data_IF_980914478650
#
_entry.id   IF_980914478650
#
_cell.length_a   1.000
_cell.length_b   1.000
_cell.length_c   1.000
_cell.angle_alpha   90.00
_cell.angle_beta   90.00
_cell.angle_gamma   90.00
#
_symmetry.space_group_name_H-M   'P 1'
#
loop_
_entity.id
_entity.type
_entity.pdbx_description
1 polymer ?
#
# COMPACT_ATOMS: atom_id res chain seq x y z
N UNK A 1 21.37 -11.26 -24.21
CA UNK A 1 20.38 -12.48 -23.56
C UNK A 1 19.20 -12.18 -23.81
N UNK A 2 18.44 -13.89 -24.86
CA UNK A 2 17.07 -13.43 -25.20
C UNK A 2 16.67 -13.45 -23.63
N UNK A 3 15.55 -12.07 -23.63
CA UNK A 3 14.81 -12.06 -22.48
C UNK A 3 14.28 -13.95 -22.15
N UNK A 4 13.75 -14.27 -21.30
CA UNK A 4 13.22 -15.84 -20.79
C UNK A 4 11.79 -15.50 -20.94
N UNK A 5 11.18 -16.28 -22.08
CA UNK A 5 10.03 -16.01 -22.89
C UNK A 5 8.72 -16.65 -21.65
N UNK A 6 9.06 -16.66 -20.12
CA UNK A 6 8.62 -16.79 -18.72
C UNK A 6 8.38 -15.10 -18.43
N UNK A 7 9.42 -14.90 -18.22
CA UNK A 7 9.39 -13.08 -17.49
C UNK A 7 8.81 -12.38 -18.07
N UNK A 8 8.39 -12.28 -19.41
CA UNK A 8 6.97 -11.64 -19.84
C UNK A 8 5.70 -11.70 -19.70
N UNK A 9 5.56 -13.11 -19.70
CA UNK A 9 3.83 -13.38 -18.92
C UNK A 9 3.97 -13.23 -17.44
N UNK A 10 5.03 -12.73 -16.38
CA UNK A 10 5.08 -12.39 -15.20
C UNK A 10 4.74 -10.93 -14.68
N UNK A 11 5.52 -10.45 -15.69
CA UNK A 11 5.81 -8.74 -15.64
C UNK A 11 4.33 -8.16 -16.01
N UNK A 12 3.37 -8.62 -17.33
CA UNK A 12 2.33 -8.53 -17.82
C UNK A 12 1.51 -8.66 -16.83
N UNK A 13 1.39 -9.67 -16.02
CA UNK A 13 0.46 -10.05 -14.85
C UNK A 13 0.58 -9.21 -14.01
N UNK A 14 2.01 -8.48 -13.56
CA UNK A 14 1.71 -7.57 -12.60
C UNK A 14 1.65 -6.11 -13.05
N UNK A 15 1.51 -5.50 -13.90
CA UNK A 15 1.22 -4.01 -14.08
C UNK A 15 0.04 -4.25 -15.07
N UNK A 16 -1.09 -5.43 -15.27
CA UNK A 16 -2.55 -5.37 -15.38
C UNK A 16 -3.05 -5.74 -14.36
N UNK A 17 -2.45 -6.19 -13.41
CA UNK A 17 -3.24 -6.39 -11.80
C UNK A 17 -2.87 -4.89 -11.27
N UNK A 18 -1.90 -4.05 -11.34
CA UNK A 18 -1.65 -2.87 -10.67
C UNK A 18 -2.63 -2.16 -11.76
N UNK A 19 -2.78 -2.26 -12.95
CA UNK A 19 -3.67 -1.27 -13.49
C UNK A 19 -4.97 -1.37 -13.43
N UNK A 20 -5.84 -2.54 -12.96
CA UNK A 20 -7.12 -2.94 -12.49
C UNK A 20 -7.38 -2.56 -11.67
N UNK A 21 -6.38 -2.96 -10.30
CA UNK A 21 -6.97 -3.68 -9.23
C UNK A 21 -6.42 -2.20 -7.95
N UNK A 22 -5.26 -1.32 -8.97
CA UNK A 22 -4.68 -0.78 -7.58
C UNK A 22 -5.16 0.74 -7.32
N UNK A 23 -4.71 1.11 -6.18
CA UNK A 23 -5.17 2.19 -5.52
C UNK A 23 -5.71 3.53 -6.79
N UNK A 24 -4.71 3.63 -7.90
CA UNK A 24 -4.67 4.75 -8.84
C UNK A 24 -6.20 4.73 -9.30
N UNK A 25 -6.40 3.49 -9.59
CA UNK A 25 -7.85 2.70 -10.39
C UNK A 25 -8.79 2.89 -9.71
N UNK A 26 -8.96 3.48 -8.30
CA UNK A 26 -10.09 3.89 -7.55
C UNK A 26 -10.75 5.16 -7.44
N UNK A 27 -11.94 5.54 -8.21
CA UNK A 27 -12.07 6.41 -8.27
C UNK A 27 -11.94 7.90 -7.42
N UNK A 28 -12.31 7.13 -5.90
CA UNK A 28 -12.16 7.85 -4.18
C UNK A 28 -10.92 8.52 -4.36
N UNK A 29 -9.38 7.85 -4.86
CA UNK A 29 -8.34 7.98 -4.56
C UNK A 29 -8.05 8.88 -5.52
N UNK A 30 -8.70 8.94 -6.79
CA UNK A 30 -8.53 10.17 -8.03
C UNK A 30 -9.22 11.36 -7.36
N UNK A 31 -10.44 11.30 -6.29
CA UNK A 31 -11.13 12.42 -6.22
C UNK A 31 -9.91 13.07 -5.04
N UNK A 32 -9.61 12.27 -4.28
CA UNK A 32 -8.38 12.57 -2.84
C UNK A 32 -7.78 12.93 -3.57
N UNK A 33 -6.52 12.94 -5.07
CA UNK A 33 -5.76 13.54 -5.57
C UNK A 33 -6.05 14.55 -6.25
N UNK A 34 -6.96 15.06 -7.06
CA UNK A 34 -6.98 15.93 -7.52
C UNK A 34 -7.76 17.36 -7.03
N UNK A 35 -7.92 18.24 -7.57
CA UNK A 35 -8.47 19.48 -6.74
C UNK A 35 -10.07 19.58 -6.46
N UNK A 36 -10.90 18.53 -6.64
CA UNK A 36 -12.72 18.58 -6.52
C UNK A 36 -12.77 18.29 -4.72
N UNK A 37 -14.21 18.90 -4.68
CA UNK A 37 -14.49 18.76 -3.14
C UNK A 37 -14.50 17.61 -2.49
N UNK A 38 -13.59 17.84 -1.49
CA UNK A 38 -13.93 16.71 -0.55
C UNK A 38 -13.79 17.67 0.74
N UNK A 39 -14.75 17.27 1.83
CA UNK A 39 -14.80 17.96 3.00
C UNK A 39 -13.72 17.68 3.70
N UNK A 40 -13.83 18.59 4.66
CA UNK A 40 -12.40 18.41 6.13
C UNK A 40 -12.54 17.11 7.03
N UNK A 41 -14.10 17.11 7.04
CA UNK A 41 -14.09 16.06 7.71
C UNK A 41 -14.21 14.25 7.15
N UNK A 42 -13.81 14.34 5.44
CA UNK A 42 -13.73 13.17 5.14
C UNK A 42 -12.28 13.29 4.91
N UNK A 43 -11.83 13.94 4.58
CA UNK A 43 -10.28 13.89 4.80
C UNK A 43 -9.50 13.37 6.17
N UNK A 44 -9.93 13.82 7.09
CA UNK A 44 -9.80 13.04 8.45
C UNK A 44 -10.14 12.18 9.19
N UNK A 45 -11.26 11.59 8.41
CA UNK A 45 -11.67 10.04 8.08
C UNK A 45 -10.95 9.16 7.80
N UNK A 46 -10.50 9.88 6.32
CA UNK A 46 -9.80 8.71 5.30
C UNK A 46 -8.42 8.36 5.73
N UNK A 47 -7.95 9.55 6.83
CA UNK A 47 -6.33 9.57 7.08
C UNK A 47 -6.47 8.85 8.44
N UNK A 48 -7.18 8.77 9.28
CA UNK A 48 -7.56 7.72 10.41
C UNK A 48 -7.70 6.71 10.07
N UNK A 49 -8.01 6.11 8.87
CA UNK A 49 -8.41 4.48 8.70
C UNK A 49 -6.74 4.40 7.66
N UNK A 50 -6.19 5.27 6.99
CA UNK A 50 -5.19 4.84 6.89
C UNK A 50 -4.23 5.08 7.52
N UNK A 51 -4.39 5.24 8.39
CA UNK A 51 -2.83 5.57 9.72
C UNK A 51 -3.38 4.19 10.86
N UNK A 52 -5.04 3.67 10.69
CA UNK A 52 -5.49 2.76 11.73
C UNK A 52 -4.71 1.20 10.29
N UNK A 53 -4.34 1.55 9.19
CA UNK A 53 -4.11 0.03 8.46
C UNK A 53 -2.49 0.32 8.06
N UNK A 54 -1.59 1.18 8.04
CA UNK A 54 -0.25 1.85 8.03
C UNK A 54 0.49 2.50 8.87
N UNK A 55 -0.01 3.48 9.40
CA UNK A 55 1.02 4.27 10.51
C UNK A 55 1.24 3.24 11.68
N UNK A 56 0.61 2.30 11.99
CA UNK A 56 1.46 1.46 12.99
C UNK A 56 2.78 0.62 12.80
N UNK A 57 3.84 0.38 13.38
CA UNK A 57 4.59 -0.63 13.26
C UNK A 57 4.27 -2.18 14.00
N UNK A 58 4.60 -3.18 13.37
CA UNK A 58 5.42 -3.23 12.18
C UNK A 58 4.95 -2.85 11.06
N UNK A 59 5.06 -2.69 9.91
CA UNK A 59 4.74 -2.60 8.35
C UNK A 59 4.91 -3.88 7.95
N UNK A 60 4.63 -3.90 7.02
CA UNK A 60 4.61 -4.87 5.47
C UNK A 60 6.16 -5.74 5.69
N UNK A 61 6.90 -4.12 5.54
CA UNK A 61 8.28 -4.24 5.09
C UNK A 61 9.22 -4.78 6.28
N UNK A 62 8.83 -4.31 7.34
CA UNK A 62 9.19 -4.70 8.58
C UNK A 62 8.86 -5.84 9.26
N UNK A 63 7.82 -6.95 8.92
CA UNK A 63 7.51 -8.33 8.66
C UNK A 63 7.85 -9.27 8.05
N UNK A 64 8.47 -8.73 6.61
CA UNK A 64 9.07 -9.58 5.89
C UNK A 64 10.89 -9.97 6.17
N UNK A 65 11.52 -8.17 6.73
CA UNK A 65 12.42 -8.17 6.99
C UNK A 65 12.85 -9.15 7.98
N UNK A 66 11.53 -9.95 8.65
CA UNK A 66 12.48 -11.00 9.69
C UNK A 66 12.67 -11.94 9.39
N UNK A 67 12.22 -12.90 8.10
CA UNK A 67 12.89 -13.53 6.70
C UNK A 67 14.10 -13.48 6.76
N UNK A 68 14.72 -14.69 7.28
CA UNK A 68 16.10 -14.65 6.89
C UNK A 68 16.29 -15.40 5.55
N UNK A 69 15.37 -15.23 4.76
CA UNK A 69 15.41 -15.99 3.68
C UNK A 69 15.07 -14.84 2.40
N UNK A 70 14.74 -13.31 2.79
CA UNK A 70 15.19 -12.63 1.43
C UNK A 70 16.08 -12.15 0.70
N UNK A 71 16.21 -12.26 -0.20
CA UNK A 71 17.54 -12.41 -1.32
C UNK A 71 18.13 -10.99 -1.21
N UNK A 72 16.96 -10.00 -0.82
CA UNK A 72 17.95 -8.46 -1.13
C UNK A 72 17.59 -7.52 0.08
N UNK A 73 18.07 -7.50 0.98
CA UNK A 73 17.67 -6.85 2.08
C UNK A 73 18.18 -5.31 1.59
N UNK A 74 18.90 -5.19 1.00
CA UNK A 74 19.12 -3.66 0.85
C UNK A 74 17.66 -2.61 -0.06
N UNK A 75 17.32 -3.53 -0.61
CA UNK A 75 15.75 -3.04 -1.56
C UNK A 75 14.65 -3.31 -0.51
N UNK A 76 15.26 -4.38 0.81
CA UNK A 76 13.65 -4.49 1.67
C UNK A 76 13.72 -3.02 2.82
N UNK A 77 15.31 -2.69 2.83
CA UNK A 77 15.90 -1.77 3.59
C UNK A 77 15.32 0.01 3.37
N UNK A 78 15.52 -0.26 2.29
CA UNK A 78 15.33 1.29 1.58
C UNK A 78 13.41 1.34 1.12
N UNK A 79 12.82 -0.10 0.97
CA UNK A 79 10.67 0.29 1.08
C UNK A 79 10.95 0.74 2.96
N UNK A 80 11.96 -0.04 3.71
CA UNK A 80 11.17 0.32 5.52
C UNK A 80 11.45 1.73 5.54
N UNK A 81 12.65 2.42 5.03
CA UNK A 81 13.72 4.05 5.58
C UNK A 81 11.96 5.09 4.23
N UNK A 82 11.73 4.41 2.93
CA UNK A 82 10.65 4.99 2.20
C UNK A 82 9.65 4.91 3.44
N UNK A 83 9.02 4.10 3.69
CA UNK A 83 7.65 3.43 4.29
C UNK A 83 7.70 4.61 5.74
N UNK A 84 8.64 4.59 6.57
CA UNK A 84 8.77 5.22 7.90
C UNK A 84 8.23 6.88 7.70
N UNK A 85 8.67 7.38 6.53
CA UNK A 85 8.58 8.87 6.10
C UNK A 85 7.23 9.10 5.67
N UNK A 86 6.58 8.28 5.07
CA UNK A 86 5.03 8.01 4.84
C UNK A 86 4.47 7.76 5.89
N UNK A 87 4.62 7.40 7.23
CA UNK A 87 3.95 6.83 8.56
C UNK A 87 4.16 8.58 9.29
N UNK A 88 5.21 9.09 8.82
CA UNK A 88 5.64 10.64 9.81
C UNK A 88 4.47 11.67 8.65
N UNK A 89 4.54 11.56 7.54
CA UNK A 89 3.27 12.21 6.60
C UNK A 89 1.70 11.78 7.48
N UNK A 90 1.80 10.97 7.48
CA UNK A 90 0.04 10.48 7.44
C UNK A 90 0.19 11.27 8.83
N UNK A 91 1.19 10.90 10.10
CA UNK A 91 0.70 11.06 11.04
C UNK A 91 0.17 13.29 11.19
N UNK A 92 1.31 13.66 10.69
CA UNK A 92 1.42 15.32 10.27
C UNK A 92 -0.09 15.81 9.84
N UNK A 93 -0.56 14.60 8.80
CA UNK A 93 -1.57 15.01 8.13
C UNK A 93 -2.51 14.76 9.06
N UNK A 94 -2.74 13.99 9.97
CA UNK A 94 -3.70 13.78 10.99
C UNK A 94 -3.85 15.14 11.64
N UNK A 95 -2.85 15.52 12.33
CA UNK A 95 -3.01 16.67 13.18
C UNK A 95 -3.53 17.73 12.15
N UNK A 96 -2.75 18.12 11.16
CA UNK A 96 -3.10 18.83 10.14
C UNK A 96 -4.99 19.12 10.03
N UNK A 97 -5.51 17.53 10.04
CA UNK A 97 -7.10 17.38 9.34
C UNK A 97 -7.76 17.63 10.80
N UNK A 98 -7.27 17.63 11.85
CA UNK A 98 -8.36 17.14 13.44
C UNK A 98 -8.78 16.29 13.10
N UNK A 99 -9.35 15.73 14.81
CA UNK A 99 -10.24 14.75 14.66
C UNK A 99 -10.98 13.84 14.12
N UNK A 100 -10.99 12.89 13.49
CA UNK A 100 -12.00 12.16 13.03
C UNK A 100 -13.32 12.70 13.58
N UNK A 101 -14.60 12.56 12.14
CA UNK A 101 -16.09 12.58 12.56
C UNK A 101 -16.35 11.54 13.72
N UNK A 102 -17.56 11.66 14.67
CA UNK A 102 -17.61 10.66 14.87
C UNK A 102 -19.16 10.07 14.37
N UNK A 103 -19.25 9.14 13.70
CA UNK A 103 -19.98 8.57 12.74
C UNK A 103 -21.07 6.78 13.14
N UNK A 104 -22.14 7.02 12.91
CA UNK A 104 -22.42 5.99 13.12
C UNK A 104 -21.32 4.54 12.39
N UNK A 105 -21.72 3.29 13.10
CA UNK A 105 -20.63 2.05 12.92
C UNK A 105 -19.09 2.29 12.86
N UNK A 106 -18.64 3.74 13.35
CA UNK A 106 -17.14 3.84 14.04
C UNK A 106 -16.55 2.48 14.12
N UNK A 107 -16.74 2.26 15.56
CA UNK A 107 -16.50 0.72 15.72
C UNK A 107 -16.55 -0.50 15.04
N UNK A 108 -17.38 -0.68 14.18
CA UNK A 108 -17.36 -1.90 13.17
C UNK A 108 -16.32 -1.38 12.25
N UNK A 109 -16.34 -0.43 11.73
CA UNK A 109 -15.46 -0.32 10.61
C UNK A 109 -14.06 -0.11 11.16
N UNK A 110 -13.68 0.27 12.03
CA UNK A 110 -12.37 0.49 13.03
C UNK A 110 -12.06 -1.19 13.43
N UNK A 111 -12.70 -2.40 13.45
CA UNK A 111 -12.60 -3.50 13.48
C UNK A 111 -12.16 -3.99 12.36
N UNK A 112 -12.90 -3.77 11.43
CA UNK A 112 -12.45 -4.24 9.91
C UNK A 112 -11.45 -3.86 9.63
N UNK A 113 -10.94 -3.00 9.65
CA UNK A 113 -9.26 -2.43 8.90
C UNK A 113 -8.43 -2.85 10.07
N UNK A 114 -8.69 -2.99 11.82
CA UNK A 114 -7.88 -3.38 12.11
C UNK A 114 -7.39 -5.12 11.71
N UNK A 115 -8.30 -5.57 11.04
CA UNK A 115 -8.58 -7.36 10.47
C UNK A 115 -8.28 -7.05 9.47
N UNK A 116 -8.13 -6.09 8.99
CA UNK A 116 -7.57 -5.93 7.30
C UNK A 116 -6.19 -5.99 7.40
N UNK A 117 -5.48 -4.80 9.02
CA UNK A 117 -4.09 -4.66 9.09
C UNK A 117 -3.58 -6.20 9.39
N UNK A 118 -4.39 -6.89 10.37
CA UNK A 118 -3.88 -8.23 10.59
C UNK A 118 -3.63 -9.63 9.79
N UNK A 119 -4.43 -8.89 8.40
CA UNK A 119 -4.48 -10.12 7.36
C UNK A 119 -3.25 -9.86 6.95
N UNK A 120 -2.81 -8.11 6.77
CA UNK A 120 -1.97 -8.07 5.72
C UNK A 120 -0.46 -8.47 6.13
N UNK A 121 -0.70 -8.20 7.34
CA UNK A 121 0.83 -8.99 8.39
C UNK A 121 0.83 -10.68 8.75
N UNK A 122 0.09 -10.90 8.41
CA UNK A 122 0.06 -12.39 8.44
C UNK A 122 0.20 -13.08 7.15
N UNK A 123 0.00 -12.00 5.80
CA UNK A 123 -0.10 -12.32 4.38
C UNK A 123 1.93 -12.51 4.47
N UNK A 124 2.57 -10.70 5.06
CA UNK A 124 3.77 -10.73 5.37
C UNK A 124 4.68 -11.82 6.03
N UNK A 125 4.02 -12.22 7.20
CA UNK A 125 4.91 -13.21 7.34
C UNK A 125 4.51 -14.59 7.09
N UNK A 126 4.22 -14.92 5.91
CA UNK A 126 3.98 -16.31 5.00
C UNK A 126 5.31 -17.01 5.13
N UNK A 127 5.48 -18.14 5.53
CA UNK A 127 6.64 -19.06 5.57
C UNK A 127 7.30 -19.47 3.51
N UNK A 128 5.79 -19.22 3.33
CA UNK A 128 6.27 -19.20 1.92
C UNK A 128 6.67 -17.99 1.10
N UNK A 129 8.03 -17.92 1.20
CA UNK A 129 8.68 -16.65 0.81
C UNK A 129 8.26 -15.52 -0.35
N UNK A 130 7.84 -16.19 -1.69
CA UNK A 130 6.96 -15.74 -2.78
C UNK A 130 6.01 -15.15 -1.65
N UNK A 131 5.08 -15.28 -1.25
CA UNK A 131 3.52 -14.83 -0.95
C UNK A 131 4.21 -13.76 0.10
N UNK A 132 5.05 -13.57 0.85
CA UNK A 132 5.49 -12.11 1.71
C UNK A 132 5.85 -11.63 0.52
N UNK A 133 7.38 -11.93 -0.32
CA UNK A 133 7.98 -10.84 -1.61
C UNK A 133 6.53 -10.15 -2.16
N UNK A 134 5.58 -11.01 -2.93
CA UNK A 134 4.20 -10.88 -3.38
C UNK A 134 3.80 -9.81 -2.96
N UNK A 135 3.52 -9.62 -1.89
CA UNK A 135 3.10 -8.79 -0.96
C UNK A 135 3.82 -7.25 -0.56
N UNK A 136 4.51 -7.20 -0.32
CA UNK A 136 5.69 -6.20 -0.45
C UNK A 136 5.82 -5.51 -1.51
N UNK A 137 5.91 -6.18 -2.88
CA UNK A 137 5.82 -5.73 -4.24
C UNK A 137 4.64 -5.02 -4.33
N UNK A 138 3.40 -5.37 -4.39
CA UNK A 138 2.19 -5.10 -4.60
C UNK A 138 2.16 -3.56 -3.78
N UNK A 139 2.81 -3.58 -2.34
CA UNK A 139 2.61 -2.25 -1.80
C UNK A 139 3.29 -1.51 -2.03
N UNK A 140 4.47 -1.74 -2.51
CA UNK A 140 5.21 -0.82 -3.34
C UNK A 140 5.15 -0.11 -4.63
N UNK A 141 4.52 -1.25 -5.29
CA UNK A 141 4.04 -0.64 -6.94
C UNK A 141 2.67 -0.01 -6.44
N UNK A 142 1.91 -0.21 -5.99
CA UNK A 142 0.86 0.39 -5.61
C UNK A 142 0.26 1.89 -4.45
N UNK A 143 1.72 2.04 -4.39
CA UNK A 143 1.71 3.07 -3.16
C UNK A 143 1.86 4.43 -3.52
N UNK A 144 1.67 4.46 -5.24
CA UNK A 144 2.31 5.37 -6.04
C UNK A 144 0.30 6.37 -6.01
N UNK A 145 -0.58 5.86 -6.07
CA UNK A 145 -2.29 6.29 -6.11
C UNK A 145 -2.04 6.82 -4.62
N UNK A 146 -1.74 6.06 -3.94
CA UNK A 146 -2.04 6.31 -2.21
C UNK A 146 -1.02 7.61 -1.85
N UNK A 147 0.01 8.01 -2.51
CA UNK A 147 0.98 9.10 -2.57
C UNK A 147 0.31 10.70 -2.86
N UNK A 148 -0.43 9.87 -4.53
CA UNK A 148 -1.21 11.34 -4.64
C UNK A 148 -2.21 11.21 -3.97
N UNK A 149 -2.93 10.74 -3.02
CA UNK A 149 -4.24 11.21 -2.42
C UNK A 149 -3.45 11.62 -1.23
N UNK A 150 -2.69 11.43 -0.87
CA UNK A 150 -2.59 12.13 0.41
C UNK A 150 -1.75 13.29 0.05
N UNK A 151 -1.06 13.43 -1.04
CA UNK A 151 -0.57 14.51 -1.57
C UNK A 151 -1.78 15.76 -1.58
N UNK A 152 -2.61 15.29 -2.70
CA UNK A 152 -4.35 16.27 -2.88
C UNK A 152 -4.77 16.99 -1.48
N UNK A 153 -4.52 15.60 -0.30
CA UNK A 153 -5.03 16.17 0.89
C UNK A 153 -4.18 17.22 1.19
N UNK A 154 -2.94 16.69 1.57
CA UNK A 154 -2.36 17.97 2.02
C UNK A 154 -2.43 19.30 1.38
N UNK A 155 -2.31 19.01 0.50
CA UNK A 155 -3.01 20.71 -0.65
C UNK A 155 -4.04 21.49 0.11
N UNK A 156 -5.00 20.44 0.05
CA UNK A 156 -6.29 21.35 0.62
C UNK A 156 -6.08 21.44 2.51
N UNK A 157 -5.57 20.87 3.04
CA UNK A 157 -5.17 21.24 4.79
C UNK A 157 -4.36 22.06 4.48
N UNK A 158 -3.23 23.13 3.56
CA UNK A 158 -2.45 23.62 3.71
C UNK A 158 -1.38 23.42 4.19
N UNK A 159 -1.01 22.03 4.17
CA UNK A 159 0.15 21.11 4.84
C UNK A 159 0.98 20.94 3.90
N UNK A 160 2.71 20.69 4.16
CA UNK A 160 3.43 20.58 3.03
C UNK A 160 3.39 18.53 2.84
N UNK A 161 3.35 18.18 1.57
CA UNK A 161 3.10 16.78 1.56
C UNK A 161 4.56 16.43 1.56
N UNK A 162 5.44 17.01 1.35
CA UNK A 162 6.67 16.59 1.47
C UNK A 162 7.56 16.17 -0.05
N UNK A 163 8.53 15.93 -0.67
CA UNK A 163 8.68 15.39 -2.10
C UNK A 163 8.28 14.11 -1.65
N UNK A 164 8.07 12.79 -1.98
CA UNK A 164 8.37 11.46 -2.37
C UNK A 164 9.28 11.51 -1.97
N UNK A 165 9.91 9.90 -1.07
CA UNK A 165 11.29 10.23 -0.58
C UNK A 165 11.63 9.36 -1.30
N UNK A 166 13.72 9.76 -1.71
CA UNK A 166 14.11 9.67 -2.52
C UNK A 166 14.59 7.87 -2.23
N UNK A 167 14.45 7.45 -1.31
CA UNK A 167 14.52 6.22 -0.75
C UNK A 167 13.73 4.84 -1.18
N UNK A 168 12.63 5.20 -1.78
CA UNK A 168 11.88 4.18 -2.32
C UNK A 168 12.44 3.76 -3.56
N UNK A 169 12.07 2.23 -3.23
CA UNK A 169 12.66 1.34 -4.52
C UNK A 169 11.76 1.44 -5.76
N UNK A 170 12.92 1.73 -6.76
CA UNK A 170 12.21 1.88 -8.10
C UNK A 170 11.39 0.95 -8.58
N UNK A 171 9.74 1.34 -9.50
CA UNK A 171 9.23 -0.37 -10.11
C UNK A 171 10.16 -1.31 -10.58
N UNK A 172 11.08 -0.52 -11.69
CA UNK A 172 12.13 -1.78 -11.92
C UNK A 172 12.59 -2.47 -10.89
N UNK A 173 13.32 -2.24 -9.71
CA UNK A 173 14.05 -2.96 -8.61
C UNK A 173 12.83 -3.49 -7.99
N UNK A 174 11.55 -2.98 -8.43
CA UNK A 174 10.80 -3.91 -7.16
C UNK A 174 9.82 -4.66 -8.03
N UNK A 175 10.06 -5.13 -9.29
CA UNK A 175 9.99 -6.21 -10.64
C UNK A 175 10.77 -6.83 -10.26
N UNK A 176 11.87 -6.62 -10.25
CA UNK A 176 13.00 -7.77 -10.43
C UNK A 176 13.29 -8.74 -9.01
N UNK A 177 12.59 -8.29 -8.16
CA UNK A 177 12.36 -8.78 -6.83
C UNK A 177 11.63 -9.46 -7.02
N UNK A 178 10.38 -9.50 -7.36
CA UNK A 178 9.15 -10.28 -7.65
C UNK A 178 9.18 -11.21 -8.54
N UNK A 179 10.29 -10.79 -9.56
CA UNK A 179 11.01 -12.31 -10.62
C UNK A 179 11.65 -12.71 -10.43
N UNK A 180 12.50 -12.36 -8.95
CA UNK A 180 13.79 -13.15 -8.44
C UNK A 180 13.32 -14.12 -7.76
N UNK A 181 11.98 -13.97 -7.07
CA UNK A 181 11.03 -14.76 -5.74
C UNK A 181 10.33 -15.32 -6.58
N UNK A 182 9.89 -15.30 -8.03
CA UNK A 182 8.82 -15.60 -9.18
C UNK A 182 9.41 -17.33 -9.63
N UNK A 183 10.96 -17.14 -9.99
CA UNK A 183 11.91 -17.99 -9.98
C UNK A 183 12.39 -19.07 -9.56
N UNK A 184 11.75 -18.88 -8.08
CA UNK A 184 11.94 -20.16 -6.96
C UNK A 184 10.90 -21.48 -7.40
N UNK A 185 11.34 -22.49 -6.97
CA UNK A 185 10.40 -23.87 -6.95
C UNK A 185 9.04 -23.27 -6.73
N UNK A 186 7.95 -23.01 -7.07
CA UNK A 186 6.39 -22.95 -6.63
C UNK A 186 6.86 -21.24 -6.43
N UNK A 187 7.23 -20.69 -6.76
CA UNK A 187 7.57 -19.32 -6.22
C UNK A 187 6.20 -18.46 -6.93
N UNK A 188 6.36 -18.40 -8.31
CA UNK A 188 5.81 -17.79 -9.58
C UNK A 188 4.21 -17.58 -8.36
N UNK A 189 3.84 -19.03 -8.26
CA UNK A 189 2.10 -18.81 -7.74
C UNK A 189 1.99 -18.46 -6.08
N UNK A 190 3.24 -18.67 -5.53
CA UNK A 190 3.25 -17.80 -3.90
C UNK A 190 3.43 -16.48 -4.34
N UNK A 191 4.06 -15.79 -5.40
CA UNK A 191 4.11 -14.44 -5.42
C UNK A 191 2.68 -13.75 -5.88
N UNK A 192 2.34 -14.38 -6.76
CA UNK A 192 0.67 -13.86 -7.96
C UNK A 192 -0.04 -13.90 -6.56
N UNK A 193 -0.48 -14.98 -5.66
CA UNK A 193 -1.08 -14.82 -4.71
C UNK A 193 -0.91 -13.72 -3.52
N UNK A 194 0.21 -13.62 -2.92
CA UNK A 194 0.73 -12.21 -2.61
C UNK A 194 0.06 -10.83 -2.82
N UNK A 195 0.79 -10.95 -3.88
CA UNK A 195 0.47 -9.75 -5.19
C UNK A 195 -1.09 -9.03 -4.89
N UNK A 196 -1.87 -10.13 -5.27
CA UNK A 196 -3.29 -10.35 -5.73
C UNK A 196 -4.19 -10.11 -4.29
N UNK A 197 -3.45 -10.73 -3.61
CA UNK A 197 -4.77 -10.49 -2.04
C UNK A 197 -4.18 -8.90 -1.74
N UNK A 198 -2.81 -8.58 -1.32
CA UNK A 198 -2.80 -7.34 -0.98
C UNK A 198 -3.44 -6.08 -1.76
N UNK A 199 -3.37 -6.66 -2.87
CA UNK A 199 -4.04 -4.87 -4.02
C UNK A 199 -5.76 -4.88 -3.70
N UNK A 200 -6.34 -6.83 -3.25
CA UNK A 200 -7.48 -6.64 -2.91
C UNK A 200 -8.15 -6.63 -1.58
N UNK A 201 -7.53 -6.44 -0.30
CA UNK A 201 -7.57 -5.88 0.82
C UNK A 201 -7.38 -4.39 0.37
N UNK A 202 -6.45 -3.83 -0.25
CA UNK A 202 -5.98 -2.25 -0.53
C UNK A 202 -7.93 -1.90 -1.32
N UNK A 203 -8.22 -2.32 -2.27
CA UNK A 203 -9.35 -2.22 -2.85
C UNK A 203 -10.49 -2.19 -1.89
N UNK A 204 -10.80 -3.24 -1.65
CA UNK A 204 -11.49 -3.18 -0.27
C UNK A 204 -11.54 -2.08 1.11
N UNK A 205 -10.33 -1.96 1.70
CA UNK A 205 -10.19 -0.50 2.55
C UNK A 205 -10.96 0.80 2.07
N UNK A 206 -10.47 0.87 0.31
CA UNK A 206 -10.85 2.05 -0.43
C UNK A 206 -12.48 2.15 -0.59
N UNK A 207 -13.20 0.80 -0.76
CA UNK A 207 -14.48 1.19 -1.02
C UNK A 207 -15.15 1.18 0.44
N UNK A 208 -14.25 0.86 1.60
CA UNK A 208 -14.81 1.27 3.16
C UNK A 208 -14.89 2.50 3.47
N UNK A 209 -13.64 3.59 3.36
CA UNK A 209 -13.50 4.82 3.34
C UNK A 209 -14.52 5.61 2.46
N UNK A 210 -14.62 5.18 1.11
CA UNK A 210 -15.83 5.92 -0.29
C UNK A 210 -16.43 5.91 0.71
N UNK A 211 -17.52 4.90 1.24
CA UNK A 211 -19.20 4.44 1.71
C UNK A 211 -19.26 5.36 2.70
N UNK A 212 -17.82 5.34 3.48
CA UNK A 212 -18.00 6.33 4.36
C UNK A 212 -18.44 7.95 4.32
N UNK A 213 -17.48 8.38 3.06
CA UNK A 213 -17.62 9.79 2.38
C UNK A 213 -19.09 10.42 2.12
N UNK A 214 -19.20 9.19 1.65
CA UNK A 214 -20.97 9.37 0.94
C UNK A 214 -22.28 9.48 1.70
N UNK A 215 -21.97 8.62 3.23
CA UNK A 215 -23.10 8.67 4.15
C UNK A 215 -23.19 9.84 5.51
#
# INVERSE_FOLDING_TARGET
MPADSSEAPFRAFVEETIASSGSANHDFVGLLAGSGPVSRPTMADTLHHLSLLHGNRPSVFEVVAQSALVPAPEWLNAAMRAFAGERDLMSRLMVAAGPPPSRLGQTSVQETVSGTRTALLTLAGSDRLGCAIGAAAALLLDWDGVSEALAGIAQRLGADAGRRHQAWPSPAETMRMAETAAALPGGERAVRFGFQTLLAQHRAFWNIVQSRATA
#
